data_IF_389351775469
#
_entry.id   IF_389351775469
#
_cell.length_a   1.000
_cell.length_b   1.000
_cell.length_c   1.000
_cell.angle_alpha   90.00
_cell.angle_beta   90.00
_cell.angle_gamma   90.00
#
_symmetry.space_group_name_H-M   'P 1'
#
loop_
_entity.id
_entity.type
_entity.pdbx_description
1 polymer ?
#
# COMPACT_ATOMS: atom_id res chain seq x y z
N UNK A 1 3.85 -10.28 -22.23
CA UNK A 1 3.24 -10.68 -20.53
C UNK A 1 3.00 -8.98 -20.06
N UNK A 2 2.50 -8.50 -19.70
CA UNK A 2 2.42 -7.15 -18.84
C UNK A 2 2.86 -7.22 -17.65
N UNK A 3 3.89 -6.72 -17.25
CA UNK A 3 4.13 -7.49 -15.84
C UNK A 3 3.30 -6.40 -14.81
N UNK A 4 2.18 -6.38 -13.98
CA UNK A 4 1.67 -6.38 -13.22
C UNK A 4 2.29 -6.30 -11.48
N UNK A 5 2.70 -5.16 -11.18
CA UNK A 5 2.92 -5.51 -9.80
C UNK A 5 1.98 -4.85 -8.99
N UNK A 6 1.05 -5.18 -8.05
CA UNK A 6 0.47 -4.62 -6.70
C UNK A 6 1.84 -4.08 -5.19
N UNK A 7 1.71 -3.01 -5.19
CA UNK A 7 2.85 -2.47 -4.61
C UNK A 7 2.01 -1.33 -2.97
N UNK A 8 2.20 -1.64 -1.90
CA UNK A 8 1.65 -1.38 -0.94
C UNK A 8 2.50 0.10 -0.16
N UNK A 9 1.77 1.51 -0.06
CA UNK A 9 2.58 2.15 0.58
C UNK A 9 2.07 2.57 2.11
N UNK A 10 3.08 2.96 2.41
CA UNK A 10 2.34 3.00 4.22
C UNK A 10 2.17 4.82 4.30
N UNK A 11 1.83 5.48 4.91
CA UNK A 11 1.29 6.43 4.93
C UNK A 11 1.22 6.78 6.93
N UNK A 12 2.38 6.87 7.81
CA UNK A 12 2.30 6.89 8.83
C UNK A 12 1.21 8.44 9.19
N UNK A 13 0.33 8.00 10.20
CA UNK A 13 -0.44 8.66 10.97
C UNK A 13 -0.05 9.91 11.12
N UNK A 14 -0.80 11.30 11.51
CA UNK A 14 0.05 12.16 12.26
C UNK A 14 -1.05 12.68 13.35
N UNK A 15 -0.55 13.55 14.10
CA UNK A 15 -1.97 14.11 15.48
C UNK A 15 -3.65 14.70 14.42
N UNK A 16 -3.92 14.60 13.42
CA UNK A 16 -4.83 15.00 12.61
C UNK A 16 -5.45 13.80 11.40
N UNK A 17 -4.22 12.84 11.56
CA UNK A 17 -5.16 11.95 10.59
C UNK A 17 -4.45 10.85 10.80
N UNK A 18 -4.98 9.52 10.60
CA UNK A 18 -5.02 8.29 10.95
C UNK A 18 -3.99 7.80 9.99
N UNK A 19 -3.18 6.51 10.44
CA UNK A 19 -2.41 5.69 8.97
C UNK A 19 -2.87 5.13 7.95
N UNK A 20 -2.34 5.06 7.59
CA UNK A 20 -3.18 4.29 6.36
C UNK A 20 -2.10 3.47 5.53
N UNK A 21 -2.59 2.94 4.79
CA UNK A 21 -1.68 1.80 3.62
C UNK A 21 -2.83 1.94 2.16
N UNK A 22 -2.02 2.78 1.35
CA UNK A 22 -2.67 2.55 -0.19
C UNK A 22 -1.78 1.60 -0.77
N UNK A 23 -2.78 0.63 -1.95
CA UNK A 23 -2.65 -0.16 -2.56
C UNK A 23 -3.04 0.54 -3.74
N UNK A 24 -2.08 0.42 -4.36
CA UNK A 24 -1.33 0.86 -5.67
C UNK A 24 -1.11 -0.27 -6.87
N UNK A 25 -1.70 -0.19 -8.28
CA UNK A 25 -1.50 -1.22 -9.23
C UNK A 25 -0.19 -0.56 -10.09
N UNK A 26 0.71 -1.02 -10.51
CA UNK A 26 1.77 -0.37 -11.30
C UNK A 26 1.94 -1.27 -12.56
N UNK A 27 1.36 -0.79 -13.52
CA UNK A 27 1.61 -1.46 -14.90
C UNK A 27 1.66 -0.24 -16.12
N UNK A 28 3.06 -0.98 -16.89
CA UNK A 28 3.05 0.02 -18.14
C UNK A 28 3.81 1.14 -17.92
N UNK A 29 4.40 1.38 -16.81
CA UNK A 29 4.99 2.92 -16.33
C UNK A 29 3.90 3.95 -15.65
N UNK A 30 2.51 3.08 -15.12
CA UNK A 30 1.70 3.73 -14.69
C UNK A 30 1.46 3.26 -13.42
N UNK A 31 1.20 4.29 -12.37
CA UNK A 31 0.59 3.84 -11.09
C UNK A 31 -0.89 4.67 -11.22
N UNK A 32 -2.09 3.23 -10.48
CA UNK A 32 -3.19 3.35 -10.56
C UNK A 32 -3.45 3.60 -8.96
N UNK A 33 -3.98 4.31 -8.67
CA UNK A 33 -4.55 3.84 -7.21
C UNK A 33 -5.93 2.91 -6.78
N UNK A 34 -5.69 2.02 -6.20
CA UNK A 34 -6.76 1.12 -6.09
C UNK A 34 -7.49 0.69 -4.65
N UNK A 35 -7.00 1.23 -3.84
CA UNK A 35 -7.70 1.82 -2.04
C UNK A 35 -6.90 1.96 -1.02
N UNK A 36 -7.54 2.33 0.16
CA UNK A 36 -6.68 2.69 1.13
C UNK A 36 -7.44 1.94 1.96
N UNK A 37 -6.36 1.39 3.09
CA UNK A 37 -7.16 0.85 4.33
C UNK A 37 -6.44 1.75 5.02
N UNK A 38 -7.46 1.33 5.97
CA UNK A 38 -6.75 2.38 7.69
C UNK A 38 -6.11 1.53 8.15
N UNK A 39 -4.80 1.64 8.90
CA UNK A 39 -4.27 0.68 9.73
C UNK A 39 -3.74 1.46 10.92
N UNK A 40 -3.48 0.71 12.23
CA UNK A 40 -2.98 1.49 13.11
C UNK A 40 -1.82 1.31 13.21
N UNK A 41 -0.91 0.92 12.85
CA UNK A 41 0.88 0.95 12.34
C UNK A 41 1.90 0.13 11.15
N UNK A 42 2.80 0.57 11.23
CA UNK A 42 3.35 -0.39 9.96
C UNK A 42 3.73 -1.31 9.88
N UNK A 43 3.26 -1.97 10.91
CA UNK A 43 3.24 -3.65 11.62
C UNK A 43 2.30 -4.18 10.64
N UNK A 44 1.24 -3.83 11.15
CA UNK A 44 -0.06 -4.15 10.49
C UNK A 44 -0.10 -4.04 9.05
N UNK A 45 0.04 -2.75 8.36
CA UNK A 45 0.61 -2.43 6.86
C UNK A 45 1.07 -3.80 6.38
N UNK A 46 2.32 -4.53 7.06
CA UNK A 46 3.08 -5.48 6.32
C UNK A 46 2.47 -6.58 6.64
N UNK A 47 1.48 -7.00 7.51
CA UNK A 47 0.45 -7.98 7.33
C UNK A 47 -0.43 -7.88 6.38
N UNK A 48 -1.17 -6.92 6.22
CA UNK A 48 -2.02 -6.35 5.04
C UNK A 48 -1.37 -6.69 3.65
N UNK A 49 -0.26 -5.81 3.63
CA UNK A 49 0.52 -5.90 2.53
C UNK A 49 0.59 -7.67 1.94
N UNK A 50 0.98 -8.19 2.61
CA UNK A 50 1.23 -9.54 2.80
C UNK A 50 0.47 -10.61 2.18
N UNK A 51 -1.36 -10.24 2.95
CA UNK A 51 -1.98 -10.66 2.97
C UNK A 51 -2.67 -11.04 1.39
N UNK A 52 -2.49 -9.37 0.93
CA UNK A 52 -3.03 -8.80 -0.22
C UNK A 52 -2.00 -9.30 -1.36
N UNK A 53 -0.90 -10.02 -1.22
CA UNK A 53 0.09 -10.56 -2.17
C UNK A 53 0.86 -8.84 -2.77
N UNK A 54 0.39 -7.75 -1.73
CA UNK A 54 1.33 -6.18 -2.62
C UNK A 54 2.55 -6.58 -1.73
N UNK A 55 3.57 -5.83 -2.76
CA UNK A 55 5.46 -5.11 -2.78
C UNK A 55 5.38 -4.25 -1.70
N UNK A 56 5.74 -4.45 -0.63
CA UNK A 56 5.85 -3.28 0.03
C UNK A 56 6.83 -2.39 0.15
N UNK A 57 6.43 -1.29 -0.34
CA UNK A 57 7.38 -0.06 -1.75
C UNK A 57 8.04 0.95 -0.81
N UNK A 58 6.99 1.81 -0.13
CA UNK A 58 7.40 2.41 0.95
C UNK A 58 7.11 2.52 2.13
N UNK A 59 7.49 1.45 3.48
CA UNK A 59 7.49 0.94 4.12
C UNK A 59 8.30 1.73 5.20
#
# INVERSE_FOLDING_TARGET
MTVMTLAAEFYAGTRAKAPVLDIVRIGNGQRDHVETILVINKREARAVARDLGATPWNF
#
